data_IF_731762967481
#
_entry.id   IF_731762967481
#
_cell.length_a   1.000
_cell.length_b   1.000
_cell.length_c   1.000
_cell.angle_alpha   90.00
_cell.angle_beta   90.00
_cell.angle_gamma   90.00
#
_symmetry.space_group_name_H-M   'P 1'
#
loop_
_entity.id
_entity.type
_entity.pdbx_description
1 polymer ?
#
# COMPACT_ATOMS: atom_id res chain seq x y z
N UNK A 1 -49.87 -37.67 -19.21
CA UNK A 1 -48.84 -37.23 -20.54
C UNK A 1 -48.35 -35.91 -19.89
N UNK A 2 -46.72 -36.55 -19.81
CA UNK A 2 -46.02 -36.29 -18.81
C UNK A 2 -45.33 -35.11 -19.02
N UNK A 3 -44.36 -34.63 -17.57
CA UNK A 3 -43.86 -33.12 -17.24
C UNK A 3 -43.10 -33.15 -18.18
N UNK A 4 -42.98 -31.86 -19.04
CA UNK A 4 -41.30 -31.33 -19.65
C UNK A 4 -40.80 -30.60 -18.74
N UNK A 5 -39.91 -31.49 -18.05
CA UNK A 5 -38.46 -30.96 -16.93
C UNK A 5 -37.29 -29.85 -17.94
N UNK A 6 -37.68 -28.96 -18.53
CA UNK A 6 -36.33 -28.61 -19.28
C UNK A 6 -35.68 -27.76 -18.49
N UNK A 7 -34.53 -28.74 -18.25
CA UNK A 7 -33.12 -28.64 -17.57
C UNK A 7 -32.11 -28.31 -18.35
N UNK A 8 -31.35 -27.29 -17.83
CA UNK A 8 -30.43 -26.99 -18.61
C UNK A 8 -29.43 -27.74 -18.62
N UNK A 9 -28.61 -27.41 -20.29
CA UNK A 9 -27.61 -28.53 -21.00
C UNK A 9 -26.87 -28.73 -20.16
N UNK A 10 -26.14 -29.64 -19.74
CA UNK A 10 -24.77 -29.69 -18.93
C UNK A 10 -23.73 -29.08 -19.89
N UNK A 11 -23.59 -28.79 -21.39
CA UNK A 11 -22.24 -28.36 -21.74
C UNK A 11 -22.52 -26.95 -21.75
N UNK A 12 -23.70 -26.55 -21.77
CA UNK A 12 -23.52 -24.89 -20.97
C UNK A 12 -23.33 -24.71 -19.89
N UNK A 13 -23.10 -25.57 -18.82
CA UNK A 13 -22.77 -25.58 -17.08
C UNK A 13 -20.97 -24.55 -17.16
N UNK A 14 -20.52 -25.51 -17.66
CA UNK A 14 -18.80 -25.70 -18.09
C UNK A 14 -18.22 -23.99 -18.36
N UNK A 15 -18.98 -23.43 -19.33
CA UNK A 15 -18.58 -22.25 -19.82
C UNK A 15 -19.00 -21.09 -18.41
N UNK A 16 -20.01 -21.07 -18.09
CA UNK A 16 -20.46 -20.66 -16.37
C UNK A 16 -19.66 -20.41 -15.38
N UNK A 17 -19.51 -21.58 -15.34
CA UNK A 17 -18.55 -22.24 -13.72
C UNK A 17 -17.15 -21.53 -13.87
N UNK A 18 -16.43 -21.57 -15.01
CA UNK A 18 -15.13 -20.73 -15.72
C UNK A 18 -15.54 -19.58 -15.52
N UNK A 19 -15.78 -19.23 -16.01
CA UNK A 19 -16.13 -17.41 -16.08
C UNK A 19 -16.00 -16.54 -15.20
N UNK A 20 -17.34 -17.86 -13.96
CA UNK A 20 -17.09 -17.34 -12.77
C UNK A 20 -16.10 -17.03 -11.62
N UNK A 21 -15.50 -17.88 -12.06
CA UNK A 21 -14.40 -18.24 -11.21
C UNK A 21 -12.73 -17.29 -10.90
N UNK A 22 -13.19 -16.58 -11.98
CA UNK A 22 -11.90 -15.48 -12.65
C UNK A 22 -12.19 -14.28 -12.41
N UNK A 23 -13.57 -13.93 -12.03
CA UNK A 23 -13.72 -12.13 -11.29
C UNK A 23 -13.01 -12.12 -9.85
N UNK A 24 -13.28 -12.86 -9.16
CA UNK A 24 -12.41 -12.83 -8.06
C UNK A 24 -10.62 -11.96 -7.90
N UNK A 25 -9.97 -12.47 -9.40
CA UNK A 25 -8.78 -11.62 -9.68
C UNK A 25 -8.49 -10.18 -10.67
N UNK A 26 -9.82 -10.34 -11.16
CA UNK A 26 -9.90 -9.03 -11.94
C UNK A 26 -10.24 -7.87 -10.78
N UNK A 27 -11.34 -8.02 -10.02
CA UNK A 27 -11.96 -7.35 -9.11
C UNK A 27 -10.77 -6.46 -8.45
N UNK A 28 -9.72 -6.80 -8.26
CA UNK A 28 -8.89 -5.95 -8.19
C UNK A 28 -7.57 -5.36 -9.44
N UNK A 29 -8.02 -5.32 -10.33
CA UNK A 29 -7.19 -4.38 -11.31
C UNK A 29 -8.43 -3.29 -11.50
N UNK A 30 -9.25 -3.02 -11.12
CA UNK A 30 -10.07 -1.92 -11.27
C UNK A 30 -10.32 -0.63 -9.87
N UNK A 31 -9.71 -0.02 -10.36
CA UNK A 31 -9.18 1.49 -9.19
C UNK A 31 -10.62 1.78 -8.43
N UNK A 32 -10.20 1.58 -7.68
CA UNK A 32 -11.52 2.23 -6.63
C UNK A 32 -10.91 3.37 -6.49
N UNK A 33 -12.24 4.28 -6.20
CA UNK A 33 -11.86 5.78 -5.84
C UNK A 33 -11.40 5.65 -4.16
N UNK A 34 -10.00 5.76 -3.86
CA UNK A 34 -9.69 5.20 -2.98
C UNK A 34 -8.02 4.58 -1.94
N UNK A 35 -7.59 4.67 -3.45
CA UNK A 35 -6.24 4.47 -3.36
C UNK A 35 -5.15 5.51 -2.99
N UNK A 36 -5.07 5.62 -1.71
CA UNK A 36 -4.55 6.92 -1.50
C UNK A 36 -3.35 7.15 -1.60
N UNK A 37 -3.48 8.60 -2.65
CA UNK A 37 -2.14 9.31 -3.65
C UNK A 37 -1.11 9.77 -2.98
N UNK A 38 -0.51 8.17 -2.51
CA UNK A 38 1.27 8.59 -2.10
C UNK A 38 1.73 8.17 -4.08
N UNK A 39 1.02 8.58 -4.75
CA UNK A 39 1.97 9.01 -6.54
C UNK A 39 2.29 10.28 -6.24
N UNK A 40 3.26 10.68 -5.16
CA UNK A 40 3.55 12.29 -5.20
C UNK A 40 4.34 11.76 -6.34
N UNK A 41 3.63 12.34 -7.52
CA UNK A 41 4.45 12.80 -9.27
C UNK A 41 5.93 13.25 -8.41
N UNK A 42 6.40 12.79 -8.87
CA UNK A 42 8.05 13.11 -8.61
C UNK A 42 8.43 14.22 -9.74
N UNK A 43 7.86 15.23 -9.01
CA UNK A 43 8.21 16.80 -9.39
C UNK A 43 9.97 16.66 -9.39
N UNK A 44 10.57 16.55 -10.43
CA UNK A 44 11.53 16.67 -10.69
C UNK A 44 12.69 18.15 -10.00
N UNK A 45 11.56 19.26 -9.69
CA UNK A 45 12.00 20.28 -9.26
C UNK A 45 11.85 19.96 -7.25
N UNK A 46 11.27 19.67 -7.02
CA UNK A 46 11.01 19.98 -5.46
C UNK A 46 12.01 18.95 -4.62
N UNK A 47 12.92 19.99 -3.72
CA UNK A 47 14.34 19.67 -2.79
C UNK A 47 13.67 18.61 -1.85
N UNK A 48 14.59 17.79 -2.12
CA UNK A 48 14.47 16.58 -1.26
C UNK A 48 15.58 16.21 -0.30
N UNK A 49 15.55 15.97 0.92
CA UNK A 49 16.50 15.49 1.74
C UNK A 49 16.29 14.04 2.55
N UNK A 50 17.97 13.20 2.58
CA UNK A 50 17.75 12.06 2.76
C UNK A 50 18.08 12.07 4.36
N UNK A 51 16.95 11.41 5.26
CA UNK A 51 16.96 11.23 6.57
C UNK A 51 17.19 9.45 6.47
N UNK A 52 17.84 9.22 8.28
CA UNK A 52 17.74 8.03 8.52
C UNK A 52 16.82 7.70 9.28
N UNK A 53 16.21 6.55 9.26
CA UNK A 53 14.94 5.62 9.51
C UNK A 53 16.05 5.10 10.95
N UNK A 54 15.14 4.60 11.76
CA UNK A 54 15.81 4.03 13.47
C UNK A 54 16.10 2.71 12.44
N UNK A 55 15.74 1.69 11.44
CA UNK A 55 16.32 0.59 11.19
C UNK A 55 17.84 0.94 10.94
N UNK A 56 18.22 1.88 10.74
CA UNK A 56 19.42 2.48 9.89
C UNK A 56 19.78 2.66 8.32
N UNK A 57 18.28 2.48 8.24
CA UNK A 57 18.33 2.69 6.68
C UNK A 57 18.09 3.64 6.32
N UNK A 58 17.96 4.23 4.66
CA UNK A 58 17.83 5.89 4.91
C UNK A 58 16.95 5.93 4.02
N UNK A 59 16.06 7.20 3.81
CA UNK A 59 14.84 7.17 3.04
C UNK A 59 14.95 8.79 2.82
N UNK A 60 14.05 8.99 1.52
CA UNK A 60 14.31 10.37 1.00
C UNK A 60 12.45 10.64 0.87
N UNK A 61 13.03 12.04 1.97
CA UNK A 61 11.91 12.66 1.83
C UNK A 61 11.44 14.29 1.34
N UNK A 62 10.30 14.92 0.87
CA UNK A 62 10.71 16.01 0.14
C UNK A 62 10.89 17.20 1.46
N UNK A 63 11.42 17.83 1.00
CA UNK A 63 11.91 19.36 2.22
C UNK A 63 10.52 19.97 2.12
N UNK A 64 9.69 20.25 2.02
CA UNK A 64 8.36 20.99 2.33
C UNK A 64 7.90 19.69 3.18
N UNK A 65 8.11 18.98 3.83
CA UNK A 65 7.61 17.77 4.79
C UNK A 65 8.46 18.14 6.14
N UNK A 66 9.37 18.16 5.93
CA UNK A 66 10.34 18.69 6.71
C UNK A 66 10.02 20.09 7.71
N UNK A 67 9.89 20.82 6.63
CA UNK A 67 10.10 22.09 6.87
C UNK A 67 8.55 22.38 7.88
N UNK A 68 7.69 21.42 7.60
CA UNK A 68 6.40 21.27 8.53
C UNK A 68 6.48 20.56 9.25
N UNK A 69 7.30 19.34 9.66
CA UNK A 69 7.03 18.51 10.51
C UNK A 69 7.42 19.20 12.20
N UNK A 70 6.85 18.70 13.40
CA UNK A 70 6.79 19.36 14.49
C UNK A 70 8.20 18.50 14.85
N UNK A 71 9.10 19.40 15.45
CA UNK A 71 10.16 18.72 16.23
C UNK A 71 9.89 18.27 17.47
N UNK A 72 9.86 16.97 17.78
CA UNK A 72 9.88 16.44 19.23
C UNK A 72 10.63 16.43 20.38
N UNK A 73 12.16 16.43 19.88
CA UNK A 73 13.00 16.46 20.63
C UNK A 73 14.11 17.68 20.36
N UNK A 74 14.43 18.79 20.96
CA UNK A 74 15.66 19.71 20.36
C UNK A 74 16.90 19.00 21.39
N UNK A 75 18.39 19.08 20.30
CA UNK A 75 19.52 18.45 20.90
C UNK A 75 19.48 17.21 21.87
N UNK A 76 19.17 16.22 21.34
CA UNK A 76 19.06 15.06 22.31
C UNK A 76 20.55 14.63 22.66
N UNK A 77 21.08 14.35 23.36
CA UNK A 77 21.79 13.46 23.84
C UNK A 77 22.10 11.85 22.83
N UNK A 78 23.82 11.55 22.93
CA UNK A 78 24.10 10.54 21.58
C UNK A 78 23.37 9.17 22.48
N UNK A 79 23.17 9.12 23.91
CA UNK A 79 22.75 8.13 25.09
C UNK A 79 20.98 8.15 24.71
N UNK A 80 21.00 9.46 24.41
CA UNK A 80 18.97 9.26 24.14
C UNK A 80 18.76 8.89 23.12
N UNK A 81 19.48 9.56 21.77
CA UNK A 81 19.72 8.82 20.35
C UNK A 81 19.57 7.38 20.12
N UNK A 82 20.75 6.80 20.85
CA UNK A 82 20.61 5.42 20.95
C UNK A 82 19.81 4.27 21.73
N UNK A 83 19.41 4.55 22.51
CA UNK A 83 17.75 4.13 23.34
C UNK A 83 16.83 4.55 22.51
N UNK A 84 16.52 5.35 21.90
CA UNK A 84 15.59 5.42 20.77
C UNK A 84 15.58 4.62 19.87
N UNK A 85 16.74 4.44 19.07
CA UNK A 85 17.09 3.77 17.81
C UNK A 85 16.68 2.13 18.99
N UNK A 86 17.30 1.85 19.84
CA UNK A 86 17.12 0.24 19.98
C UNK A 86 15.87 0.05 20.71
N UNK A 87 15.31 1.12 20.97
CA UNK A 87 13.41 1.20 21.25
C UNK A 87 12.85 0.83 19.83
N UNK A 88 12.77 0.57 18.92
CA UNK A 88 12.49 0.21 17.55
C UNK A 88 12.68 -0.84 17.32
N UNK A 89 14.25 -1.09 17.83
CA UNK A 89 14.63 -2.90 16.66
C UNK A 89 13.52 -3.75 17.98
N UNK A 90 13.05 -3.40 18.82
CA UNK A 90 12.33 -4.57 19.79
C UNK A 90 10.82 -4.65 19.55
N UNK A 91 10.41 -4.23 18.35
CA UNK A 91 8.93 -4.35 18.03
C UNK A 91 8.67 -4.92 16.16
#
# INVERSE_FOLDING_TARGET
MEDEKNGIPRRKLLPLLAGGLAIPFLAGAAEGPGAGQNTGGESLDEPYETLLKPDGTTVRVPKGTIDRARVVAKNISNDSLKSWLDTIDNE
#
